data_IF_104777843752
#
_entry.id   IF_104777843752
#
_cell.length_a   1.000
_cell.length_b   1.000
_cell.length_c   1.000
_cell.angle_alpha   90.00
_cell.angle_beta   90.00
_cell.angle_gamma   90.00
#
_symmetry.space_group_name_H-M   'P 1'
#
loop_
_entity.id
_entity.type
_entity.pdbx_description
1 polymer ?
#
# COMPACT_ATOMS: atom_id res chain seq x y z
N UNK A 1 11.92 -18.27 -10.90
CA UNK A 1 10.64 -18.08 -11.48
C UNK A 1 10.41 -16.59 -11.26
N UNK A 2 9.54 -16.36 -11.64
CA UNK A 2 8.98 -14.90 -11.46
C UNK A 2 8.15 -15.53 -10.19
N UNK A 3 7.91 -14.63 -8.91
CA UNK A 3 7.11 -14.68 -7.80
C UNK A 3 6.60 -13.81 -8.43
N UNK A 4 4.91 -14.54 -8.80
CA UNK A 4 3.71 -13.22 -9.37
C UNK A 4 2.94 -12.37 -8.47
N UNK A 5 2.03 -11.56 -8.98
CA UNK A 5 1.81 -10.62 -8.12
C UNK A 5 1.38 -11.23 -7.15
N UNK A 6 0.19 -12.53 -7.41
CA UNK A 6 -0.35 -13.60 -6.22
C UNK A 6 0.14 -14.35 -5.24
N UNK A 7 1.27 -13.91 -5.12
CA UNK A 7 2.03 -14.96 -3.66
C UNK A 7 1.38 -14.44 -2.37
N UNK A 8 1.31 -15.53 -2.14
CA UNK A 8 0.33 -15.15 -0.42
C UNK A 8 1.07 -13.87 0.68
N UNK A 9 2.43 -13.99 0.07
CA UNK A 9 2.90 -12.38 0.98
C UNK A 9 2.13 -11.07 0.33
N UNK A 10 2.21 -11.07 -1.01
CA UNK A 10 1.85 -9.99 -1.71
C UNK A 10 0.26 -9.76 -1.04
N UNK A 11 -0.29 -10.52 -1.20
CA UNK A 11 -1.39 -10.53 -0.86
C UNK A 11 -1.70 -9.85 0.80
N UNK A 12 -0.92 -10.60 1.54
CA UNK A 12 -0.68 -10.18 3.30
C UNK A 12 -0.27 -8.33 3.54
N UNK A 13 0.74 -7.96 2.70
CA UNK A 13 0.93 -6.89 2.65
C UNK A 13 0.03 -5.99 2.00
N UNK A 14 -0.61 -5.79 0.93
CA UNK A 14 -1.66 -5.54 0.53
C UNK A 14 -2.91 -5.20 1.64
N UNK A 15 -2.73 -5.72 2.24
CA UNK A 15 -4.29 -5.67 3.50
C UNK A 15 -3.53 -5.37 4.87
N UNK A 16 -2.36 -5.19 4.58
CA UNK A 16 -1.56 -4.72 5.64
C UNK A 16 -1.54 -3.32 5.12
N UNK A 17 -1.06 -2.54 4.22
CA UNK A 17 -1.29 -1.65 3.16
C UNK A 17 -3.08 -0.51 3.66
N UNK A 18 -3.71 -1.31 3.70
CA UNK A 18 -5.26 -1.47 3.56
C UNK A 18 -5.29 -0.75 5.19
N UNK A 19 -5.11 -1.62 6.00
CA UNK A 19 -4.98 -1.55 7.36
C UNK A 19 -4.57 -0.17 7.71
N UNK A 20 -3.32 -0.20 8.03
CA UNK A 20 -2.21 0.78 8.62
C UNK A 20 -3.18 2.10 7.61
N UNK A 21 -3.94 2.83 6.40
CA UNK A 21 -4.60 3.24 5.87
C UNK A 21 -5.75 3.51 6.82
N UNK A 22 -6.44 2.57 7.03
CA UNK A 22 -7.61 2.79 7.97
C UNK A 22 -7.18 3.18 9.30
N UNK A 23 -6.45 2.76 9.73
CA UNK A 23 -5.71 2.91 11.32
C UNK A 23 -5.19 4.44 11.28
N UNK A 24 -4.77 5.07 10.25
CA UNK A 24 -4.13 6.56 10.20
C UNK A 24 -5.35 7.72 10.04
N UNK A 25 -6.60 6.78 9.72
CA UNK A 25 -7.71 7.35 9.80
C UNK A 25 -8.19 8.05 8.51
N UNK A 26 -7.29 7.72 7.55
CA UNK A 26 -7.23 8.51 6.27
C UNK A 26 -7.95 7.51 4.84
N UNK A 27 -8.82 8.73 4.24
CA UNK A 27 -9.59 7.93 2.84
C UNK A 27 -8.81 7.50 1.92
N UNK A 28 -8.66 6.96 0.79
CA UNK A 28 -7.91 6.68 -0.31
C UNK A 28 -7.66 7.69 -0.89
N UNK A 29 -8.74 8.93 -1.72
CA UNK A 29 -8.08 10.47 -2.04
C UNK A 29 -7.19 10.85 -1.58
N UNK A 30 -7.04 10.85 0.26
CA UNK A 30 -6.70 11.64 0.72
C UNK A 30 -5.03 11.31 0.23
N UNK A 31 -4.51 9.99 0.72
CA UNK A 31 -3.54 9.20 0.87
C UNK A 31 -3.02 9.81 -1.13
N UNK A 32 -3.79 9.36 -2.10
CA UNK A 32 -3.66 9.56 -3.20
C UNK A 32 -3.28 11.53 -3.66
N UNK A 33 -3.77 11.99 -3.01
CA UNK A 33 -3.29 13.68 -3.02
C UNK A 33 -2.64 14.04 -2.81
N UNK A 34 -1.31 13.09 -1.25
CA UNK A 34 -0.66 13.23 -0.65
C UNK A 34 0.74 12.54 -1.59
N UNK A 35 0.79 11.61 -2.07
CA UNK A 35 1.02 11.06 -3.30
C UNK A 35 1.19 11.52 -4.80
N UNK A 36 0.13 12.61 -5.18
CA UNK A 36 0.15 13.03 -6.19
C UNK A 36 -0.62 12.50 -7.03
N UNK A 37 -0.97 11.39 -6.74
CA UNK A 37 -1.68 10.40 -7.76
C UNK A 37 -3.16 10.21 -7.72
N UNK A 38 -4.21 9.78 -8.70
CA UNK A 38 -5.41 9.46 -8.35
C UNK A 38 -6.40 8.70 -7.74
N UNK A 39 -6.93 9.05 -6.69
CA UNK A 39 -7.46 7.91 -5.92
C UNK A 39 -7.72 6.12 -6.78
N UNK A 40 -7.81 6.02 -7.79
CA UNK A 40 -7.93 4.86 -8.63
C UNK A 40 -6.74 4.56 -8.23
N UNK A 41 -5.50 4.57 -8.17
CA UNK A 41 -4.06 4.25 -7.68
C UNK A 41 -4.12 4.00 -6.79
N UNK A 42 -4.51 4.49 -5.27
CA UNK A 42 -4.75 3.30 -4.00
C UNK A 42 -5.54 2.55 -4.34
N UNK A 43 -6.92 2.68 -4.83
CA UNK A 43 -7.74 1.52 -5.12
C UNK A 43 -7.31 0.29 -5.82
N UNK A 44 -6.13 0.41 -6.58
CA UNK A 44 -5.94 -0.53 -7.32
C UNK A 44 -4.85 -1.42 -6.72
N UNK A 45 -4.00 -0.57 -5.67
CA UNK A 45 -3.17 -1.29 -4.94
C UNK A 45 -3.53 -2.09 -3.62
N UNK A 46 -4.88 -1.50 -3.11
CA UNK A 46 -5.56 -2.14 -2.35
C UNK A 46 -6.06 -3.23 -2.25
N UNK A 47 -6.48 -3.54 -3.90
CA UNK A 47 -7.26 -4.36 -4.79
C UNK A 47 -6.35 -6.04 -4.92
N UNK A 48 -5.22 -5.29 -4.99
CA UNK A 48 -3.80 -6.08 -4.90
C UNK A 48 -3.46 -5.91 -6.81
N UNK A 49 -3.78 -4.95 -7.73
CA UNK A 49 -4.49 -5.28 -9.09
C UNK A 49 -3.02 -4.39 -10.00
N UNK A 50 -2.60 -3.83 -8.75
CA UNK A 50 -1.43 -3.03 -9.11
C UNK A 50 -0.07 -3.26 -8.16
N UNK A 51 1.20 -3.52 -8.76
CA UNK A 51 2.31 -3.64 -7.81
C UNK A 51 2.71 -2.37 -7.19
N UNK A 52 3.12 -2.77 -5.72
CA UNK A 52 3.90 -1.34 -5.16
C UNK A 52 5.57 -1.91 -5.01
N UNK A 53 6.25 -1.13 -5.27
CA UNK A 53 7.60 -0.56 -5.65
C UNK A 53 8.25 0.17 -3.84
N UNK A 54 9.23 -0.44 -3.67
CA UNK A 54 10.21 0.16 -2.41
C UNK A 54 9.64 1.19 -2.44
N UNK A 55 10.08 2.23 -2.99
CA UNK A 55 10.01 3.86 -2.93
C UNK A 55 8.48 4.04 -2.77
N UNK A 56 7.40 3.66 -3.18
CA UNK A 56 6.17 3.93 -3.30
C UNK A 56 5.88 2.88 -1.60
N UNK A 57 6.15 2.19 -1.30
CA UNK A 57 5.91 1.26 -0.02
C UNK A 57 6.68 2.68 1.15
N UNK A 58 7.77 3.03 0.62
CA UNK A 58 8.64 4.16 1.58
C UNK A 58 7.79 4.95 2.05
N UNK A 59 6.67 5.77 0.50
CA UNK A 59 6.18 6.82 0.99
C UNK A 59 4.79 6.48 1.74
N UNK A 60 4.40 5.39 1.53
CA UNK A 60 3.07 4.77 2.27
C UNK A 60 2.94 4.62 3.58
N UNK A 61 4.37 3.92 4.02
CA UNK A 61 4.65 3.91 5.37
C UNK A 61 4.88 5.25 5.67
N UNK A 62 5.70 6.26 5.64
CA UNK A 62 5.29 7.37 5.83
C UNK A 62 4.45 7.95 6.06
N UNK A 63 3.72 7.80 4.99
CA UNK A 63 1.82 8.78 5.49
C UNK A 63 0.99 7.72 6.21
N UNK A 64 1.50 6.78 6.47
CA UNK A 64 0.58 5.55 7.65
C UNK A 64 1.09 5.63 9.37
N UNK A 65 2.75 6.46 9.33
CA UNK A 65 3.50 6.54 10.55
C UNK A 65 3.47 5.21 10.71
N UNK A 66 3.90 4.09 9.46
CA UNK A 66 4.33 2.34 10.02
C UNK A 66 5.62 2.42 9.92
N UNK A 67 6.42 1.73 10.58
CA UNK A 67 7.65 1.44 9.89
C UNK A 67 7.50 0.54 8.57
N UNK A 68 8.34 0.47 7.54
CA UNK A 68 8.57 -0.47 6.51
C UNK A 68 8.41 -1.79 6.95
N UNK A 69 8.81 -2.59 8.25
CA UNK A 69 8.86 -3.51 8.56
C UNK A 69 7.55 -4.31 8.62
N UNK A 70 6.41 -3.39 9.12
CA UNK A 70 5.18 -3.91 8.95
C UNK A 70 4.88 -4.32 8.02
N UNK A 71 5.20 -3.86 7.02
CA UNK A 71 4.09 -4.45 5.38
C UNK A 71 4.83 -5.52 4.80
N UNK A 72 6.49 -6.23 5.05
CA UNK A 72 6.93 -7.31 4.69
C UNK A 72 7.40 -8.46 5.27
N UNK A 73 7.08 -8.09 7.04
CA UNK A 73 7.01 -9.25 8.32
C UNK A 73 5.79 -9.97 8.22
#
# INVERSE_FOLDING_TARGET
MPKSIYSKEYKTAVEKLKKARQEAGLKQIEVAKKLGKPQSYISKIERGERRVDIAELKELARIYKKSINFFVE
#
